data_IF_353884166536
#
_entry.id   IF_353884166536
#
_cell.length_a   1.000
_cell.length_b   1.000
_cell.length_c   1.000
_cell.angle_alpha   90.00
_cell.angle_beta   90.00
_cell.angle_gamma   90.00
#
_symmetry.space_group_name_H-M   'P 1'
#
loop_
_entity.id
_entity.type
_entity.pdbx_description
1 polymer ?
#
# COMPACT_ATOMS: atom_id res chain seq x y z
N UNK A 1 -57.23 -16.40 28.03
CA UNK A 1 -56.21 -16.64 27.69
C UNK A 1 -56.05 -15.47 26.64
N UNK A 2 -55.85 -14.54 26.49
CA UNK A 2 -55.21 -13.47 25.08
C UNK A 2 -53.91 -13.03 25.78
N UNK A 3 -53.13 -13.90 25.60
CA UNK A 3 -51.72 -13.41 25.26
C UNK A 3 -51.55 -12.85 23.71
N UNK A 4 -51.63 -11.59 23.78
CA UNK A 4 -51.39 -10.79 21.93
C UNK A 4 -49.89 -10.71 22.43
N UNK A 5 -48.88 -11.03 22.23
CA UNK A 5 -47.43 -10.66 21.78
C UNK A 5 -47.19 -10.30 20.18
N UNK A 6 -48.17 -8.77 20.06
CA UNK A 6 -48.36 -8.05 18.96
C UNK A 6 -47.14 -6.89 19.04
N UNK A 7 -45.71 -7.27 18.54
CA UNK A 7 -44.98 -6.07 17.91
C UNK A 7 -45.52 -5.86 17.02
N UNK A 8 -45.61 -4.14 17.25
CA UNK A 8 -46.29 -3.17 15.93
C UNK A 8 -44.90 -3.04 14.89
N UNK A 9 -45.13 -3.66 13.82
CA UNK A 9 -43.66 -3.66 12.91
C UNK A 9 -43.59 -2.35 12.01
N UNK A 10 -43.02 -1.09 12.52
CA UNK A 10 -42.66 0.29 11.77
C UNK A 10 -42.09 -0.20 10.65
N UNK A 11 -43.15 1.09 9.77
CA UNK A 11 -42.77 0.88 8.80
C UNK A 11 -41.41 0.79 7.55
N UNK A 12 -41.68 -0.14 6.09
CA UNK A 12 -41.30 -0.54 5.84
C UNK A 12 -39.33 -0.17 4.81
N UNK A 13 -39.26 1.07 5.47
CA UNK A 13 -37.99 2.20 4.55
C UNK A 13 -37.07 2.14 5.86
N UNK A 14 -37.55 2.12 7.12
CA UNK A 14 -36.23 1.50 7.78
C UNK A 14 -35.57 0.43 8.28
N UNK A 15 -34.51 -0.49 8.44
CA UNK A 15 -34.04 -1.02 8.83
C UNK A 15 -33.68 -0.77 10.82
N UNK A 16 -35.10 -1.39 11.08
CA UNK A 16 -34.89 -1.49 12.48
C UNK A 16 -34.42 -2.15 13.28
N UNK A 17 -33.13 -2.46 13.70
CA UNK A 17 -32.16 -3.05 14.19
C UNK A 17 -32.89 -3.07 15.86
N UNK A 18 -33.56 -3.94 16.60
CA UNK A 18 -34.14 -4.11 17.97
C UNK A 18 -33.03 -4.02 18.94
N UNK A 19 -32.07 -5.16 18.64
CA UNK A 19 -30.56 -5.87 19.30
C UNK A 19 -30.23 -4.75 19.03
N UNK A 20 -29.02 -3.50 17.89
CA UNK A 20 -28.40 -2.51 18.27
C UNK A 20 -29.65 -1.23 18.85
N UNK A 21 -30.69 -1.37 19.22
CA UNK A 21 -30.81 -0.33 19.70
C UNK A 21 -31.28 -0.37 21.18
N UNK A 22 -31.38 -1.93 21.67
CA UNK A 22 -31.31 -2.57 23.03
C UNK A 22 -29.88 -2.74 23.74
N UNK A 23 -28.78 -2.51 22.90
CA UNK A 23 -27.27 -2.18 22.80
C UNK A 23 -26.65 -0.90 22.80
N UNK A 24 -27.40 0.29 22.30
CA UNK A 24 -27.34 1.65 22.23
C UNK A 24 -27.67 2.23 23.44
N UNK A 25 -28.80 1.61 24.19
CA UNK A 25 -29.51 2.32 25.16
C UNK A 25 -28.92 1.52 26.30
N UNK A 26 -28.31 0.29 26.03
CA UNK A 26 -27.52 -0.29 27.62
C UNK A 26 -25.85 0.45 27.60
N UNK A 27 -25.50 1.04 26.56
CA UNK A 27 -24.40 1.39 26.05
C UNK A 27 -24.36 3.20 26.66
N UNK A 28 -25.40 3.51 26.46
CA UNK A 28 -25.89 5.21 27.28
C UNK A 28 -26.08 4.86 28.36
N UNK A 29 -26.32 4.01 29.55
CA UNK A 29 -26.64 4.24 30.74
C UNK A 29 -25.44 3.54 31.37
N UNK A 30 -24.52 2.83 30.99
CA UNK A 30 -23.00 2.39 30.92
C UNK A 30 -22.24 3.51 30.76
N UNK A 31 -22.43 4.23 29.74
CA UNK A 31 -21.28 5.34 29.61
C UNK A 31 -21.45 6.42 31.02
N UNK A 32 -23.00 6.91 30.89
CA UNK A 32 -23.44 8.04 32.15
C UNK A 32 -22.60 7.41 33.30
N UNK A 33 -22.86 6.12 33.78
CA UNK A 33 -22.24 5.33 35.10
C UNK A 33 -20.96 5.63 35.07
N UNK A 34 -20.34 5.40 34.19
CA UNK A 34 -18.85 5.56 33.93
C UNK A 34 -18.62 7.00 34.16
N UNK A 35 -18.95 7.93 33.21
CA UNK A 35 -18.60 9.28 33.54
C UNK A 35 -19.12 9.44 35.13
N UNK A 36 -19.92 9.70 35.88
CA UNK A 36 -20.56 9.72 36.79
C UNK A 36 -19.50 8.76 38.28
N UNK A 37 -18.83 7.96 37.95
CA UNK A 37 -17.70 7.05 38.92
C UNK A 37 -16.55 7.63 38.82
N UNK A 38 -16.50 8.68 37.42
CA UNK A 38 -15.02 9.16 37.14
C UNK A 38 -14.91 10.82 38.20
N UNK A 39 -16.37 11.32 37.67
CA UNK A 39 -16.77 12.34 38.57
C UNK A 39 -16.16 12.57 40.10
N UNK A 40 -16.73 11.28 40.53
CA UNK A 40 -16.69 11.10 41.85
C UNK A 40 -15.41 10.64 42.00
N UNK A 41 -14.68 10.54 41.37
CA UNK A 41 -13.21 9.71 41.87
C UNK A 41 -11.90 11.38 41.71
N UNK A 42 -13.04 12.46 40.84
CA UNK A 42 -12.47 13.45 40.46
C UNK A 42 -12.79 14.52 41.14
N UNK A 43 -13.86 14.27 42.46
CA UNK A 43 -14.55 14.90 43.06
C UNK A 43 -13.40 14.80 44.56
N UNK A 44 -13.87 13.62 44.53
CA UNK A 44 -12.72 13.20 46.09
C UNK A 44 -11.76 13.55 46.42
N UNK A 45 -10.70 14.10 45.59
CA UNK A 45 -9.59 15.30 45.32
C UNK A 45 -9.49 16.00 46.09
N UNK A 46 -11.02 16.74 46.12
CA UNK A 46 -11.24 18.12 46.86
C UNK A 46 -11.95 17.84 47.94
N UNK A 47 -11.63 16.74 48.91
CA UNK A 47 -12.75 16.61 49.50
C UNK A 47 -12.50 17.16 50.84
N UNK A 48 -10.85 17.48 51.19
CA UNK A 48 -10.59 18.54 51.87
C UNK A 48 -9.96 20.20 51.74
N UNK A 49 -10.29 19.96 50.78
CA UNK A 49 -10.82 21.79 50.22
C UNK A 49 -11.71 22.08 50.56
N UNK A 50 -11.52 23.43 51.31
CA UNK A 50 -13.22 23.90 52.29
C UNK A 50 -12.92 25.13 52.11
N UNK A 51 -14.10 26.03 51.43
CA UNK A 51 -14.01 27.30 51.93
C UNK A 51 -13.73 28.29 53.12
N UNK A 52 -13.98 29.19 52.97
CA UNK A 52 -13.50 29.96 54.29
C UNK A 52 -15.15 29.74 55.67
N UNK A 53 -15.94 29.74 54.90
CA UNK A 53 -17.78 29.66 54.93
C UNK A 53 -17.51 27.49 55.43
N UNK A 54 -16.99 26.80 55.12
CA UNK A 54 -16.80 25.39 55.64
C UNK A 54 -17.53 24.27 54.60
N UNK A 55 -17.96 25.25 53.31
CA UNK A 55 -18.13 24.68 51.97
C UNK A 55 -17.40 24.02 51.07
N UNK A 56 -17.53 22.61 50.94
CA UNK A 56 -16.48 22.03 49.41
C UNK A 56 -16.10 23.27 48.90
N UNK A 57 -15.22 23.19 47.93
CA UNK A 57 -14.55 24.09 47.04
C UNK A 57 -14.68 24.08 45.69
N UNK A 58 -14.81 22.76 45.40
CA UNK A 58 -15.45 22.38 44.13
C UNK A 58 -16.39 21.37 44.08
N UNK A 59 -17.66 21.31 43.55
CA UNK A 59 -19.03 20.97 43.46
C UNK A 59 -19.26 20.72 41.91
N UNK A 60 -20.33 19.73 41.88
CA UNK A 60 -21.01 19.52 40.59
C UNK A 60 -21.87 20.89 40.54
N UNK A 61 -21.90 20.97 39.28
CA UNK A 61 -22.76 22.46 38.45
C UNK A 61 -23.65 22.09 37.11
N UNK A 62 -24.18 20.80 37.45
CA UNK A 62 -25.18 20.21 36.43
C UNK A 62 -24.21 19.67 35.56
N UNK A 63 -24.81 19.63 34.16
CA UNK A 63 -23.70 19.60 32.97
C UNK A 63 -23.69 19.75 31.87
N UNK A 64 -22.88 19.47 30.88
CA UNK A 64 -22.59 19.98 29.62
C UNK A 64 -24.08 19.79 28.61
N UNK A 65 -24.29 20.65 27.73
CA UNK A 65 -25.20 19.87 26.65
C UNK A 65 -24.86 18.74 26.29
N UNK A 66 -26.33 18.08 25.86
CA UNK A 66 -26.06 16.48 25.65
C UNK A 66 -25.88 16.49 24.24
N UNK A 67 -25.00 15.78 23.45
CA UNK A 67 -24.08 15.22 22.43
C UNK A 67 -23.92 13.84 21.78
N UNK A 68 -24.12 13.74 20.61
CA UNK A 68 -23.76 12.39 20.18
C UNK A 68 -22.29 12.07 20.24
N UNK A 69 -22.51 10.85 20.21
CA UNK A 69 -21.25 10.31 20.29
C UNK A 69 -21.05 9.01 19.92
N UNK A 70 -20.30 8.84 18.75
CA UNK A 70 -19.96 7.81 17.38
C UNK A 70 -19.75 6.74 17.94
N UNK A 71 -19.85 5.57 18.01
CA UNK A 71 -19.89 4.42 18.29
C UNK A 71 -19.76 3.49 17.25
N UNK A 72 -19.38 1.67 17.62
CA UNK A 72 -19.44 1.21 16.54
C UNK A 72 -21.08 0.45 16.60
N UNK A 73 -21.49 0.87 17.37
CA UNK A 73 -22.99 0.55 17.66
C UNK A 73 -24.11 1.28 17.08
N UNK A 74 -23.39 2.69 16.37
CA UNK A 74 -24.33 3.66 15.99
C UNK A 74 -24.19 4.98 17.12
N UNK A 75 -24.30 6.42 16.84
CA UNK A 75 -24.29 7.23 17.95
C UNK A 75 -24.87 7.14 18.93
N UNK A 76 -24.40 7.03 20.31
CA UNK A 76 -24.48 7.22 21.65
C UNK A 76 -24.71 8.73 21.90
N UNK A 77 -25.95 9.27 22.70
CA UNK A 77 -26.10 10.76 23.21
C UNK A 77 -25.20 10.14 24.60
N UNK A 78 -24.64 11.30 24.97
CA UNK A 78 -23.62 11.59 26.20
C UNK A 78 -23.51 12.68 26.97
N UNK A 79 -24.06 12.63 28.05
CA UNK A 79 -24.67 13.97 28.78
C UNK A 79 -22.90 13.85 29.84
N UNK A 80 -22.22 14.90 29.71
CA UNK A 80 -20.58 14.84 30.94
C UNK A 80 -21.13 15.78 31.99
N UNK A 81 -21.15 15.56 33.16
CA UNK A 81 -21.00 16.35 34.60
C UNK A 81 -20.19 17.69 34.20
N UNK A 82 -20.43 18.51 34.84
CA UNK A 82 -19.85 19.80 35.38
C UNK A 82 -19.36 20.14 36.19
N UNK A 83 -18.10 20.68 36.89
CA UNK A 83 -17.90 21.03 38.04
C UNK A 83 -17.73 22.04 38.21
N UNK A 84 -17.66 23.23 39.21
CA UNK A 84 -17.77 24.63 39.29
C UNK A 84 -16.92 24.70 40.51
N UNK A 85 -15.66 25.48 40.53
CA UNK A 85 -14.87 26.09 41.56
C UNK A 85 -15.73 27.10 42.69
N UNK A 86 -15.93 27.22 43.80
CA UNK A 86 -15.82 28.30 44.89
C UNK A 86 -15.18 29.26 45.21
N UNK A 87 -13.85 28.75 45.22
CA UNK A 87 -13.15 29.47 45.67
C UNK A 87 -12.28 30.79 44.57
N UNK A 88 -12.65 30.64 43.26
CA UNK A 88 -12.42 31.57 42.44
C UNK A 88 -11.14 31.42 41.21
N UNK A 89 -10.78 30.10 41.38
CA UNK A 89 -9.57 29.01 41.27
C UNK A 89 -10.48 28.05 40.00
N UNK A 90 -9.69 28.23 38.71
CA UNK A 90 -11.19 27.92 37.54
C UNK A 90 -10.30 26.60 38.09
N UNK A 91 -11.61 25.72 37.93
CA UNK A 91 -11.25 23.81 37.54
C UNK A 91 -12.39 23.39 36.79
N UNK A 92 -11.68 22.12 35.81
CA UNK A 92 -12.40 21.41 35.02
C UNK A 92 -12.39 20.40 34.88
N UNK A 93 -13.73 19.55 34.72
CA UNK A 93 -13.65 18.14 34.93
C UNK A 93 -13.24 17.90 33.58
N UNK A 94 -12.50 16.42 33.28
CA UNK A 94 -12.35 15.98 31.58
C UNK A 94 -12.60 14.47 31.92
N UNK A 95 -13.52 14.32 31.32
CA UNK A 95 -13.90 12.57 31.14
C UNK A 95 -12.75 11.86 30.26
N UNK A 96 -12.26 10.64 31.24
CA UNK A 96 -11.18 9.90 30.27
C UNK A 96 -12.07 9.20 28.85
N UNK A 97 -13.31 8.87 29.19
CA UNK A 97 -13.90 7.98 28.62
C UNK A 97 -14.43 8.86 26.89
N UNK A 98 -14.80 9.75 27.73
CA UNK A 98 -15.29 11.06 26.17
C UNK A 98 -14.81 12.30 26.35
N UNK A 99 -13.64 12.35 26.21
CA UNK A 99 -12.90 13.23 25.89
C UNK A 99 -13.47 15.19 25.52
N UNK A 100 -13.39 15.97 25.89
CA UNK A 100 -13.71 17.39 25.12
C UNK A 100 -13.52 17.34 23.48
N UNK A 101 -14.17 17.47 22.92
CA UNK A 101 -14.41 17.71 21.16
C UNK A 101 -14.04 16.57 20.70
N UNK A 102 -14.30 15.18 21.25
CA UNK A 102 -13.87 14.16 20.81
C UNK A 102 -15.19 13.54 19.96
N UNK A 103 -15.15 13.22 19.13
CA UNK A 103 -16.84 12.87 18.75
C UNK A 103 -17.21 11.45 18.25
N UNK A 104 -16.13 10.56 18.28
CA UNK A 104 -16.25 9.06 18.22
C UNK A 104 -15.32 8.25 18.62
N UNK A 105 -15.29 6.74 18.32
CA UNK A 105 -14.52 6.08 19.52
C UNK A 105 -12.97 6.06 18.69
N UNK A 106 -12.16 5.47 19.07
CA UNK A 106 -10.72 5.89 18.27
C UNK A 106 -10.69 4.82 16.79
N UNK A 107 -11.27 3.33 17.44
CA UNK A 107 -11.49 2.70 16.49
C UNK A 107 -12.31 2.68 15.44
N UNK A 108 -13.17 3.33 15.41
CA UNK A 108 -14.05 4.15 14.34
C UNK A 108 -13.65 5.25 13.70
N UNK A 109 -12.48 6.01 14.06
CA UNK A 109 -11.72 6.99 14.11
C UNK A 109 -10.77 6.12 12.55
N UNK A 110 -10.09 5.23 13.05
CA UNK A 110 -9.00 4.31 12.82
C UNK A 110 -9.37 3.47 11.33
N UNK A 111 -11.00 3.06 11.52
CA UNK A 111 -11.55 2.42 10.20
C UNK A 111 -12.07 3.43 9.09
N UNK A 112 -12.09 4.51 9.32
CA UNK A 112 -12.39 5.29 8.26
C UNK A 112 -11.35 5.72 6.95
N UNK A 113 -9.99 5.54 7.43
CA UNK A 113 -8.33 5.58 7.05
C UNK A 113 -8.74 4.45 5.37
N UNK A 114 -8.99 3.53 6.31
CA UNK A 114 -9.22 1.92 5.44
C UNK A 114 -10.21 2.37 4.65
N UNK A 115 -11.59 2.42 4.72
CA UNK A 115 -12.54 2.53 4.44
C UNK A 115 -12.43 3.63 2.59
N UNK A 116 -12.17 5.04 3.31
CA UNK A 116 -11.29 5.54 2.13
C UNK A 116 -10.24 4.91 1.61
N UNK A 117 -9.24 4.57 1.94
CA UNK A 117 -8.22 3.65 1.10
C UNK A 117 -8.62 2.70 0.20
N UNK A 118 -9.57 1.58 0.76
CA UNK A 118 -10.62 0.72 -0.04
C UNK A 118 -11.45 1.40 -1.39
N UNK A 119 -11.17 2.61 -1.35
CA UNK A 119 -12.27 2.93 -2.40
C UNK A 119 -13.95 3.74 -2.29
N UNK A 120 -14.16 3.76 -0.50
CA UNK A 120 -15.17 4.02 -0.71
C UNK A 120 -15.20 6.09 -1.02
N UNK A 121 -15.48 6.72 -1.41
CA UNK A 121 -15.12 8.21 -2.16
C UNK A 121 -15.62 8.95 -1.22
N UNK A 122 -15.03 10.16 -0.38
CA UNK A 122 -15.62 10.92 0.14
C UNK A 122 -17.10 11.25 0.40
N UNK A 123 -17.83 11.11 -0.84
CA UNK A 123 -19.16 11.56 -0.96
C UNK A 123 -20.13 10.27 -0.39
N UNK A 124 -19.61 9.14 -1.12
CA UNK A 124 -20.35 7.81 -0.85
C UNK A 124 -19.95 7.61 0.71
N UNK A 125 -18.84 8.13 1.22
CA UNK A 125 -18.64 7.41 3.23
C UNK A 125 -19.59 7.91 3.82
N UNK A 126 -20.55 8.50 3.74
CA UNK A 126 -21.59 8.91 4.70
C UNK A 126 -22.89 7.83 4.86
N UNK A 127 -23.26 7.35 3.06
CA UNK A 127 -24.04 6.03 2.84
C UNK A 127 -23.66 5.02 3.26
N UNK A 128 -21.89 4.88 2.82
CA UNK A 128 -21.36 3.20 3.67
C UNK A 128 -22.03 3.93 5.14
N UNK A 129 -21.59 4.70 5.55
CA UNK A 129 -21.73 4.59 7.66
C UNK A 129 -22.93 4.39 7.88
N UNK A 130 -23.80 5.01 7.03
CA UNK A 130 -25.08 4.82 7.51
C UNK A 130 -25.75 3.66 7.42
N UNK A 131 -24.74 2.31 6.63
CA UNK A 131 -25.73 1.03 6.60
C UNK A 131 -25.46 0.32 7.50
N UNK A 132 -23.62 0.79 7.89
CA UNK A 132 -22.99 -0.03 9.17
C UNK A 132 -23.19 0.47 10.35
N UNK A 133 -23.61 1.59 10.80
CA UNK A 133 -23.88 2.13 12.35
C UNK A 133 -25.22 2.50 12.35
N UNK A 134 -26.15 2.21 11.52
CA UNK A 134 -27.19 3.21 11.51
C UNK A 134 -27.45 4.86 10.62
N UNK A 135 -28.82 5.02 10.40
CA UNK A 135 -29.68 6.24 9.49
C UNK A 135 -29.24 7.46 10.54
N UNK A 136 -28.26 7.44 11.74
CA UNK A 136 -28.09 8.86 12.27
C UNK A 136 -26.30 9.07 11.91
N UNK A 137 -25.65 7.65 11.48
CA UNK A 137 -24.42 7.55 11.65
C UNK A 137 -24.20 9.14 10.56
N UNK A 138 -22.94 10.10 11.20
CA UNK A 138 -22.67 11.01 10.58
C UNK A 138 -21.30 10.64 9.50
N UNK A 139 -21.58 11.25 8.50
CA UNK A 139 -20.36 10.68 7.18
C UNK A 139 -19.02 11.50 7.80
N UNK A 140 -18.13 10.99 6.71
CA UNK A 140 -16.87 11.81 7.21
C UNK A 140 -16.78 13.24 7.00
N UNK A 141 -16.87 14.44 8.08
CA UNK A 141 -15.82 15.46 7.39
C UNK A 141 -15.00 15.91 6.61
N UNK A 142 -15.02 16.67 6.00
CA UNK A 142 -13.57 17.39 5.20
C UNK A 142 -12.41 17.07 5.60
N UNK A 143 -13.03 17.65 7.03
CA UNK A 143 -11.30 17.86 7.89
C UNK A 143 -11.04 16.74 8.23
N UNK A 144 -11.74 15.46 8.14
CA UNK A 144 -11.48 14.36 8.80
C UNK A 144 -10.55 13.61 7.80
N UNK A 145 -10.61 13.87 6.62
CA UNK A 145 -9.83 13.49 5.26
C UNK A 145 -8.64 14.30 5.02
N UNK A 146 -8.74 15.48 5.05
CA UNK A 146 -7.62 16.42 5.31
C UNK A 146 -6.54 15.89 6.57
N UNK A 147 -7.52 15.93 7.44
CA UNK A 147 -6.15 14.62 8.74
C UNK A 147 -5.55 13.41 8.02
N UNK A 148 -6.78 13.01 7.79
CA UNK A 148 -6.24 11.41 7.15
C UNK A 148 -5.27 11.77 6.44
N UNK A 149 -5.28 12.58 4.83
CA UNK A 149 -4.06 12.84 3.86
C UNK A 149 -2.67 13.61 4.86
N UNK A 150 -2.89 14.31 5.23
CA UNK A 150 -1.72 15.18 6.57
C UNK A 150 -0.64 13.47 7.08
N UNK A 151 -1.46 12.73 7.70
CA UNK A 151 -1.29 11.44 8.94
C UNK A 151 -0.25 10.95 7.45
N UNK A 152 -0.94 10.26 6.17
CA UNK A 152 -0.30 9.26 5.44
C UNK A 152 0.86 10.35 4.74
N UNK A 153 0.90 11.98 4.58
CA UNK A 153 1.96 12.28 4.20
C UNK A 153 3.14 12.44 4.91
N UNK A 154 3.07 12.49 6.14
CA UNK A 154 3.85 12.67 7.45
C UNK A 154 4.85 11.03 7.04
N UNK A 155 3.80 9.58 7.19
CA UNK A 155 4.24 8.49 7.06
C UNK A 155 5.20 8.35 6.04
N UNK A 156 4.57 8.64 4.46
CA UNK A 156 5.19 8.65 3.60
C UNK A 156 6.42 9.45 3.30
N UNK A 157 6.83 10.91 4.05
CA UNK A 157 8.02 11.47 4.07
C UNK A 157 9.16 10.46 5.39
N UNK A 158 7.86 10.19 6.17
CA UNK A 158 9.44 8.83 7.21
C UNK A 158 9.63 7.98 6.38
N UNK A 159 9.06 7.37 5.82
CA UNK A 159 9.12 5.85 5.16
C UNK A 159 10.37 6.29 3.80
N UNK A 160 10.17 6.99 3.41
CA UNK A 160 11.31 7.40 2.64
C UNK A 160 12.19 7.78 2.81
N UNK A 161 12.89 7.89 4.29
CA UNK A 161 14.11 8.24 5.07
C UNK A 161 14.71 7.42 5.44
N UNK A 162 13.68 6.06 5.53
CA UNK A 162 14.00 4.84 6.62
C UNK A 162 14.65 4.23 5.84
N UNK A 163 15.99 3.94 6.73
CA UNK A 163 17.64 3.24 6.34
C UNK A 163 17.32 1.51 5.59
N UNK A 164 17.93 1.28 5.01
CA UNK A 164 17.71 -0.13 4.40
C UNK A 164 19.44 -1.01 4.47
N UNK A 165 19.75 -0.53 5.73
CA UNK A 165 20.89 -1.43 5.93
C UNK A 165 20.57 -2.54 6.52
N UNK A 166 19.70 -2.51 7.08
CA UNK A 166 18.71 -3.35 7.89
C UNK A 166 18.82 -5.26 7.15
N UNK A 167 18.84 -5.02 6.14
CA UNK A 167 19.14 -6.39 5.26
C UNK A 167 19.64 -6.29 4.02
N UNK A 168 21.01 -7.04 3.62
CA UNK A 168 20.96 -6.96 1.87
C UNK A 168 19.85 -7.30 1.14
N UNK A 169 19.59 -6.57 0.00
CA UNK A 169 18.82 -6.78 -1.08
C UNK A 169 19.83 -7.58 -2.15
N UNK A 170 18.80 -8.55 -2.47
CA UNK A 170 19.35 -9.24 -3.52
C UNK A 170 19.34 -9.19 -5.26
N UNK A 171 17.87 -9.03 -5.12
CA UNK A 171 17.56 -8.31 -6.47
C UNK A 171 16.82 -7.12 -6.76
N UNK A 172 16.36 -6.19 -7.75
CA UNK A 172 15.04 -5.19 -7.20
C UNK A 172 14.44 -5.50 -8.65
N UNK A 173 13.55 -4.93 -8.69
CA UNK A 173 12.84 -4.65 -9.85
C UNK A 173 12.73 -3.69 -9.89
N UNK A 174 12.48 -2.55 -11.17
CA UNK A 174 11.91 -1.23 -11.43
C UNK A 174 10.96 -1.30 -12.39
N UNK A 175 10.14 -0.20 -12.49
CA UNK A 175 8.96 0.30 -13.15
C UNK A 175 8.40 1.45 -13.42
N UNK A 176 7.95 2.22 -14.67
CA UNK A 176 7.49 3.29 -14.97
C UNK A 176 5.54 3.15 -14.78
N UNK A 177 4.90 3.40 -13.76
CA UNK A 177 3.63 3.52 -13.52
C UNK A 177 3.29 4.79 -13.61
N UNK A 178 2.08 4.71 -15.08
CA UNK A 178 1.52 5.71 -14.75
C UNK A 178 -0.07 6.10 -14.57
N UNK A 179 -0.44 6.97 -13.92
CA UNK A 179 -1.43 6.93 -13.41
C UNK A 179 -2.26 8.11 -14.55
N UNK A 180 -3.45 7.03 -14.57
CA UNK A 180 -4.39 8.30 -15.38
C UNK A 180 -5.40 9.20 -14.96
N UNK A 181 -4.64 10.21 -14.69
CA UNK A 181 -4.90 11.45 -13.76
C UNK A 181 -6.14 12.14 -14.86
N UNK A 182 -6.96 12.67 -14.61
CA UNK A 182 -7.55 13.61 -15.52
C UNK A 182 -7.85 15.14 -14.59
N UNK A 183 -6.80 15.73 -14.84
CA UNK A 183 -7.14 17.12 -13.85
C UNK A 183 -5.86 18.01 -14.16
N UNK A 184 -4.60 17.31 -14.10
CA UNK A 184 -3.40 18.68 -15.11
C UNK A 184 -3.12 17.64 -16.58
N UNK A 185 -2.29 18.46 -17.11
CA UNK A 185 -2.30 18.15 -18.47
C UNK A 185 -0.79 17.21 -18.18
N UNK A 186 -0.03 16.97 -17.33
CA UNK A 186 0.77 15.99 -17.01
C UNK A 186 0.31 14.99 -15.84
N UNK A 187 0.31 13.89 -16.81
CA UNK A 187 0.35 12.45 -16.33
C UNK A 187 1.32 12.01 -15.22
N UNK A 188 1.02 11.58 -14.00
CA UNK A 188 2.28 11.22 -12.99
C UNK A 188 2.89 10.29 -13.64
N UNK A 189 3.58 10.30 -13.64
CA UNK A 189 5.06 8.51 -13.77
C UNK A 189 5.43 8.33 -12.34
N UNK A 190 4.62 7.49 -11.43
CA UNK A 190 5.42 7.36 -10.89
C UNK A 190 6.65 5.62 -10.88
N UNK A 191 7.86 6.16 -10.26
CA UNK A 191 9.16 5.67 -10.50
C UNK A 191 8.85 4.64 -8.98
N UNK A 192 8.79 3.52 -9.65
CA UNK A 192 8.89 1.74 -8.71
C UNK A 192 10.03 1.14 -8.89
N UNK A 193 10.37 1.12 -7.15
CA UNK A 193 11.31 0.42 -6.96
C UNK A 193 10.97 -0.84 -5.68
N UNK A 194 10.76 -2.08 -6.40
CA UNK A 194 10.64 -3.19 -5.77
C UNK A 194 11.79 -4.27 -4.90
N UNK A 195 12.96 -4.48 -4.30
CA UNK A 195 13.22 -5.17 -3.98
C UNK A 195 13.08 -6.32 -2.88
N UNK A 196 14.05 -7.40 -3.37
CA UNK A 196 13.93 -8.89 -2.05
C UNK A 196 15.31 -8.68 -1.36
N UNK A 197 14.73 -9.25 0.31
CA UNK A 197 15.96 -9.45 1.11
C UNK A 197 16.36 -10.30 1.19
N UNK A 198 17.61 -10.54 1.58
CA UNK A 198 18.38 -12.32 1.88
C UNK A 198 17.34 -13.41 1.82
N UNK A 199 16.47 -12.63 2.83
CA UNK A 199 15.27 -13.76 3.96
C UNK A 199 14.36 -13.92 2.61
N UNK A 200 14.01 -13.43 1.08
CA UNK A 200 13.44 -13.69 0.46
C UNK A 200 11.96 -12.65 0.54
N UNK A 201 11.82 -11.96 1.45
CA UNK A 201 10.63 -11.14 1.89
C UNK A 201 10.79 -9.95 0.84
N UNK A 202 9.71 -9.36 -0.07
CA UNK A 202 9.51 -8.51 -1.00
C UNK A 202 9.15 -7.19 -0.27
N UNK A 203 9.72 -6.22 -0.60
CA UNK A 203 9.61 -5.22 -0.14
C UNK A 203 9.76 -3.69 -1.41
N UNK A 204 8.80 -2.81 -1.59
CA UNK A 204 8.64 -1.06 -2.02
C UNK A 204 9.96 -0.41 -1.41
N UNK A 205 10.96 0.10 -1.91
CA UNK A 205 11.93 0.77 -1.65
C UNK A 205 11.36 2.27 -2.17
N UNK A 206 11.22 2.17 -3.30
CA UNK A 206 10.97 3.66 -3.69
C UNK A 206 9.27 3.73 -4.60
N UNK A 207 8.98 4.66 -4.28
CA UNK A 207 7.73 5.28 -4.96
C UNK A 207 7.64 6.62 -5.25
N UNK A 208 8.17 7.24 -6.23
CA UNK A 208 8.74 8.17 -6.34
C UNK A 208 7.79 8.86 -7.63
N UNK A 209 8.01 10.54 -7.47
CA UNK A 209 7.96 11.10 -8.60
C UNK A 209 9.00 11.33 -9.68
N UNK A 210 7.98 10.53 -10.75
CA UNK A 210 9.53 11.15 -12.10
C UNK A 210 8.52 12.10 -12.72
N UNK A 211 9.07 13.19 -12.81
CA UNK A 211 8.48 14.23 -14.35
C UNK A 211 8.57 13.08 -15.75
N UNK A 212 9.43 12.68 -15.83
CA UNK A 212 9.61 11.88 -16.97
C UNK A 212 10.78 10.50 -16.20
N UNK A 213 10.38 9.42 -17.49
CA UNK A 213 11.45 8.35 -17.47
C UNK A 213 12.65 8.52 -17.36
N UNK A 214 13.37 9.45 -17.22
CA UNK A 214 14.63 10.42 -17.48
C UNK A 214 15.71 9.45 -17.14
N UNK A 215 16.76 9.78 -17.32
CA UNK A 215 18.02 9.04 -16.88
C UNK A 215 18.40 9.37 -15.20
N UNK A 216 18.02 10.97 -14.86
CA UNK A 216 18.26 11.97 -14.02
C UNK A 216 17.05 11.16 -13.00
N UNK A 217 15.50 11.69 -13.12
CA UNK A 217 14.59 10.82 -12.70
C UNK A 217 15.00 9.57 -11.33
N UNK A 218 15.49 8.65 -12.60
CA UNK A 218 16.26 7.32 -11.68
C UNK A 218 17.24 7.18 -10.83
N UNK A 219 18.32 8.30 -11.36
CA UNK A 219 19.48 8.25 -10.50
C UNK A 219 19.12 8.57 -9.58
N UNK A 220 18.03 10.12 -9.38
CA UNK A 220 17.76 10.67 -8.18
C UNK A 220 17.38 9.65 -7.05
N UNK A 221 16.74 8.55 -7.53
CA UNK A 221 15.79 7.47 -7.15
C UNK A 221 16.81 6.80 -6.63
N UNK A 222 17.80 5.82 -7.09
CA UNK A 222 18.67 4.94 -6.61
C UNK A 222 19.50 6.38 -5.75
N UNK A 223 20.09 7.00 -6.23
CA UNK A 223 21.23 7.52 -5.36
C UNK A 223 20.42 7.74 -3.85
N UNK A 224 19.03 8.22 -3.26
CA UNK A 224 18.07 8.47 -2.54
C UNK A 224 18.15 6.82 -2.08
N UNK A 225 18.17 5.92 -2.60
CA UNK A 225 18.16 4.95 -1.73
C UNK A 225 19.51 4.25 -1.28
N UNK A 226 21.20 4.80 -2.10
CA UNK A 226 22.29 4.57 -1.90
C UNK A 226 22.27 4.98 -0.36
N UNK A 227 22.42 6.26 -0.25
CA UNK A 227 22.26 7.28 0.88
C UNK A 227 21.14 6.49 1.93
N UNK A 228 20.43 5.80 1.63
CA UNK A 228 19.81 5.17 2.68
C UNK A 228 20.20 3.55 3.26
N UNK A 229 21.53 3.20 2.70
CA UNK A 229 22.48 2.35 2.92
C UNK A 229 22.09 1.01 2.43
N UNK A 230 21.32 1.11 1.24
CA UNK A 230 21.32 -0.01 -0.27
C UNK A 230 22.47 -0.52 -1.13
N UNK A 231 22.87 -1.66 -0.39
CA UNK A 231 24.02 -2.40 -1.29
C UNK A 231 23.68 -2.45 -2.60
N UNK A 232 24.35 -2.56 -3.61
CA UNK A 232 24.57 -3.25 -4.63
C UNK A 232 23.91 -4.77 -5.10
N UNK A 233 22.33 -4.54 -5.61
CA UNK A 233 21.96 -5.83 -5.97
C UNK A 233 22.61 -6.41 -7.19
N UNK A 234 22.56 -7.82 -6.95
CA UNK A 234 22.79 -8.83 -7.57
C UNK A 234 22.16 -8.69 -9.33
N UNK A 235 21.20 -8.62 -9.39
CA UNK A 235 20.51 -8.80 -10.17
C UNK A 235 19.37 -7.52 -10.31
N UNK A 236 18.94 -6.49 -11.26
CA UNK A 236 18.31 -5.43 -11.42
C UNK A 236 17.28 -5.68 -12.77
N UNK A 237 15.98 -6.35 -12.32
CA UNK A 237 14.78 -6.29 -13.70
C UNK A 237 13.85 -5.32 -13.92
N UNK A 238 13.68 -5.04 -15.08
CA UNK A 238 13.27 -3.86 -15.50
C UNK A 238 12.31 -3.78 -17.29
N UNK A 239 11.50 -2.70 -18.10
CA UNK A 239 11.25 -2.75 -19.29
C UNK A 239 12.58 -2.74 -19.72
N UNK A 240 12.62 -2.08 -20.99
CA UNK A 240 13.71 -1.46 -22.09
C UNK A 240 13.67 -0.09 -21.59
N UNK A 241 12.85 0.76 -20.54
CA UNK A 241 13.48 1.75 -20.30
C UNK A 241 14.81 2.43 -20.36
N UNK A 242 15.40 3.28 -21.23
CA UNK A 242 16.87 3.65 -21.30
C UNK A 242 17.57 4.19 -20.01
N UNK A 243 16.67 5.16 -19.13
CA UNK A 243 16.86 5.96 -18.45
C UNK A 243 17.15 4.80 -17.51
N UNK A 244 16.30 4.26 -16.85
CA UNK A 244 16.67 3.53 -15.92
C UNK A 244 17.83 3.00 -15.83
N UNK A 245 18.16 2.22 -17.00
CA UNK A 245 19.77 1.20 -16.91
C UNK A 245 20.82 2.16 -17.08
N UNK A 246 20.79 3.52 -18.04
CA UNK A 246 21.84 4.19 -17.92
C UNK A 246 22.62 4.40 -16.33
N UNK A 247 20.92 5.07 -15.31
CA UNK A 247 20.93 5.49 -14.06
C UNK A 247 22.01 4.26 -12.54
N UNK A 248 21.40 2.91 -13.62
CA UNK A 248 21.71 1.54 -12.61
C UNK A 248 23.20 0.85 -12.60
N UNK A 249 23.40 1.67 -14.43
CA UNK A 249 25.58 1.26 -14.50
C UNK A 249 26.31 2.53 -13.70
N UNK A 250 25.70 3.44 -13.86
CA UNK A 250 26.03 4.36 -13.10
C UNK A 250 26.37 4.44 -11.50
N UNK A 251 25.12 4.20 -10.81
CA UNK A 251 25.01 3.92 -9.36
C UNK A 251 25.21 3.03 -8.64
N UNK A 252 25.07 1.99 -9.53
CA UNK A 252 25.48 0.68 -8.81
C UNK A 252 26.00 -0.47 -10.42
N UNK A 253 26.95 -0.50 -10.61
CA UNK A 253 28.30 -0.68 -12.30
C UNK A 253 28.13 -2.51 -12.57
N UNK A 254 28.52 -2.80 -10.81
CA UNK A 254 28.20 -4.28 -10.84
C UNK A 254 26.31 -5.29 -10.98
N UNK A 255 25.88 -4.33 -10.91
CA UNK A 255 24.44 -4.82 -10.86
C UNK A 255 24.25 -5.60 -12.77
N UNK A 256 23.81 -6.55 -12.69
CA UNK A 256 23.09 -7.34 -13.51
C UNK A 256 22.21 -6.67 -14.25
N UNK A 257 21.80 -6.75 -15.46
CA UNK A 257 20.98 -6.26 -16.13
C UNK A 257 19.49 -7.53 -16.80
N UNK A 258 18.65 -7.58 -16.49
CA UNK A 258 17.56 -8.88 -16.68
C UNK A 258 16.08 -7.46 -17.59
N UNK A 259 16.02 -7.73 -18.64
CA UNK A 259 14.86 -7.23 -19.74
C UNK A 259 13.31 -7.97 -18.65
N UNK A 260 12.39 -7.40 -18.60
CA UNK A 260 11.36 -8.15 -18.31
C UNK A 260 10.81 -8.46 -20.02
N UNK A 261 9.96 -10.08 -20.00
CA UNK A 261 10.21 -10.95 -20.80
C UNK A 261 8.47 -10.72 -21.05
N UNK A 262 7.47 -10.33 -20.13
CA UNK A 262 6.14 -9.90 -20.39
C UNK A 262 6.44 -8.58 -21.43
N UNK A 263 6.93 -7.65 -21.08
CA UNK A 263 6.79 -6.54 -21.69
C UNK A 263 7.97 -6.54 -22.79
N UNK A 264 9.19 -7.31 -23.04
CA UNK A 264 9.13 -7.75 -24.56
C UNK A 264 8.26 -8.21 -25.28
N UNK A 265 7.89 -9.04 -24.55
CA UNK A 265 6.87 -10.06 -25.72
C UNK A 265 5.88 -9.18 -25.98
N UNK A 266 4.91 -7.81 -25.37
CA UNK A 266 4.15 -7.39 -25.58
C UNK A 266 4.96 -6.04 -26.73
N UNK A 267 5.96 -5.61 -26.97
CA UNK A 267 6.56 -4.96 -27.67
C UNK A 267 7.39 -5.38 -28.97
N UNK A 268 7.19 -6.38 -28.89
CA UNK A 268 7.25 -7.62 -30.01
C UNK A 268 6.08 -8.12 -30.65
N UNK A 269 4.87 -8.13 -30.09
CA UNK A 269 3.83 -8.72 -30.72
C UNK A 269 3.17 -6.56 -31.21
N UNK A 270 3.68 -5.96 -30.66
CA UNK A 270 2.82 -4.57 -31.26
C UNK A 270 3.47 -4.12 -32.67
N UNK A 271 4.83 -4.99 -32.84
CA UNK A 271 5.02 -4.71 -34.00
C UNK A 271 4.63 -5.86 -35.65
N UNK A 272 3.89 -6.76 -34.95
CA UNK A 272 3.58 -7.78 -35.62
C UNK A 272 1.55 -7.23 -35.72
N UNK A 273 1.51 -7.68 -37.01
CA UNK A 273 0.22 -7.84 -37.38
C UNK A 273 -0.61 -8.32 -36.00
N UNK A 274 -2.01 -8.03 -35.67
CA UNK A 274 -3.20 -9.00 -34.70
C UNK A 274 -3.01 -10.63 -35.45
N UNK A 275 -2.98 -11.47 -36.66
CA UNK A 275 -3.52 -12.58 -37.09
C UNK A 275 -2.17 -13.30 -36.95
N UNK A 276 -0.75 -12.70 -36.60
CA UNK A 276 0.69 -12.89 -36.61
C UNK A 276 0.56 -13.20 -34.96
N UNK A 277 0.69 -11.94 -34.03
CA UNK A 277 0.50 -12.35 -32.74
C UNK A 277 0.62 -13.70 -31.98
N UNK A 278 -0.44 -14.68 -31.83
CA UNK A 278 -0.05 -15.60 -31.43
C UNK A 278 0.53 -16.56 -31.60
N UNK A 279 0.47 -17.03 -32.59
CA UNK A 279 1.73 -17.95 -33.41
C UNK A 279 3.40 -16.73 -32.85
N UNK A 280 3.62 -15.51 -32.80
CA UNK A 280 4.83 -15.27 -32.59
C UNK A 280 4.57 -15.55 -31.41
N UNK A 281 3.94 -15.16 -30.37
CA UNK A 281 3.59 -15.21 -28.99
C UNK A 281 4.33 -16.41 -28.53
N UNK A 282 3.50 -17.50 -29.18
CA UNK A 282 4.22 -19.08 -28.78
C UNK A 282 5.78 -19.05 -28.80
N UNK A 283 6.42 -18.51 -30.07
CA UNK A 283 7.54 -19.00 -30.38
C UNK A 283 8.56 -17.92 -29.03
N UNK A 284 7.44 -16.39 -29.17
CA UNK A 284 8.96 -16.16 -28.06
C UNK A 284 8.50 -16.82 -26.57
N UNK A 285 7.53 -17.43 -26.22
CA UNK A 285 7.49 -18.36 -25.09
C UNK A 285 8.36 -19.61 -25.10
N UNK A 286 8.79 -20.10 -26.37
CA UNK A 286 9.95 -20.89 -26.11
C UNK A 286 11.12 -21.00 -25.99
N UNK A 287 11.79 -19.15 -26.26
CA UNK A 287 13.16 -18.62 -25.75
C UNK A 287 12.84 -19.03 -24.32
N UNK A 288 12.04 -18.57 -23.83
CA UNK A 288 12.75 -17.97 -22.45
C UNK A 288 11.69 -19.41 -21.47
N UNK A 289 11.50 -19.97 -22.19
CA UNK A 289 10.57 -21.36 -21.64
C UNK A 289 11.74 -22.59 -21.42
N UNK A 290 13.10 -22.55 -22.42
CA UNK A 290 14.14 -23.17 -22.72
C UNK A 290 15.26 -23.83 -21.54
N UNK A 291 15.40 -24.76 -21.49
CA UNK A 291 16.06 -25.57 -19.99
C UNK A 291 17.20 -24.55 -20.00
N UNK A 292 18.03 -24.63 -20.91
CA UNK A 292 19.73 -23.65 -21.33
C UNK A 292 19.49 -22.55 -22.11
N UNK A 293 20.45 -21.72 -21.80
CA UNK A 293 20.70 -20.80 -23.18
C UNK A 293 20.74 -20.69 -24.19
N UNK A 294 21.80 -21.75 -24.31
CA UNK A 294 21.79 -22.65 -25.88
C UNK A 294 20.67 -22.78 -26.33
N UNK A 295 19.85 -23.55 -26.02
CA UNK A 295 18.53 -23.37 -26.43
C UNK A 295 18.02 -22.37 -26.58
N UNK A 296 17.58 -21.86 -25.71
CA UNK A 296 17.03 -20.37 -25.81
C UNK A 296 17.75 -19.76 -26.91
N UNK A 297 19.01 -19.31 -27.05
CA UNK A 297 19.63 -18.83 -28.26
C UNK A 297 19.01 -19.71 -29.66
N UNK A 298 19.00 -20.84 -30.11
CA UNK A 298 18.57 -21.63 -31.04
C UNK A 298 16.81 -21.20 -31.31
N UNK A 299 15.85 -21.17 -30.19
CA UNK A 299 14.87 -20.31 -30.42
C UNK A 299 14.94 -19.49 -30.57
N UNK A 300 15.64 -18.28 -30.44
CA UNK A 300 15.79 -16.63 -30.96
C UNK A 300 16.02 -16.80 -32.15
N UNK A 301 17.42 -17.42 -32.94
CA UNK A 301 18.00 -17.51 -33.71
C UNK A 301 16.63 -17.94 -34.70
N UNK A 302 15.83 -18.86 -34.68
CA UNK A 302 14.49 -19.50 -35.23
C UNK A 302 13.83 -18.34 -35.30
N UNK A 303 13.44 -17.82 -34.23
CA UNK A 303 11.86 -16.44 -34.04
C UNK A 303 12.36 -15.86 -35.50
N UNK A 304 14.22 -15.39 -35.12
CA UNK A 304 14.63 -14.27 -36.45
C UNK A 304 14.57 -14.89 -37.74
N UNK A 305 14.94 -15.90 -37.77
CA UNK A 305 14.57 -16.11 -39.37
C UNK A 305 13.12 -16.75 -40.01
N UNK A 306 12.63 -16.82 -38.87
CA UNK A 306 10.30 -17.08 -39.11
C UNK A 306 10.34 -15.42 -39.52
N UNK A 307 10.19 -14.64 -38.47
CA UNK A 307 9.88 -13.37 -38.97
C UNK A 307 10.37 -12.45 -39.72
N UNK A 308 11.67 -11.99 -39.93
CA UNK A 308 12.80 -11.10 -40.04
C UNK A 308 12.19 -10.68 -41.23
N UNK A 309 11.90 -11.33 -42.77
CA UNK A 309 12.09 -11.59 -43.98
C UNK A 309 10.29 -10.72 -44.36
N UNK A 310 9.35 -10.51 -43.38
CA UNK A 310 8.01 -9.35 -43.17
C UNK A 310 8.00 -8.55 -41.83
N UNK A 311 8.46 -8.82 -40.93
CA UNK A 311 8.64 -8.27 -39.91
C UNK A 311 10.33 -7.60 -39.08
N UNK A 312 10.96 -7.32 -39.85
CA UNK A 312 12.25 -7.21 -39.32
C UNK A 312 11.78 -5.61 -37.80
N UNK A 313 11.42 -5.29 -37.96
CA UNK A 313 11.08 -4.09 -36.84
C UNK A 313 11.10 -4.98 -35.33
N UNK A 314 10.15 -6.30 -35.68
CA UNK A 314 9.76 -7.19 -34.55
C UNK A 314 10.76 -7.99 -33.81
N UNK A 315 12.08 -8.60 -34.95
CA UNK A 315 12.96 -9.32 -34.77
C UNK A 315 14.18 -8.38 -34.18
N UNK A 316 14.33 -7.08 -34.72
CA UNK A 316 15.11 -6.38 -34.33
C UNK A 316 14.52 -5.62 -32.62
N UNK A 317 13.73 -5.96 -32.41
CA UNK A 317 13.10 -5.72 -30.80
C UNK A 317 13.72 -6.40 -29.79
N UNK A 318 13.52 -7.87 -30.75
CA UNK A 318 14.08 -8.80 -29.59
C UNK A 318 15.39 -8.86 -29.73
N UNK A 319 15.98 -8.98 -30.70
CA UNK A 319 17.43 -8.84 -31.20
C UNK A 319 18.45 -8.48 -29.79
N UNK A 320 18.19 -6.80 -30.48
CA UNK A 320 18.85 -5.69 -29.30
C UNK A 320 19.18 -5.73 -27.87
N UNK A 321 18.21 -6.62 -27.43
CA UNK A 321 17.95 -7.02 -25.90
C UNK A 321 18.45 -8.57 -25.36
N UNK A 322 19.38 -9.00 -26.37
CA UNK A 322 19.85 -10.60 -26.02
C UNK A 322 19.72 -11.72 -25.18
N UNK A 323 21.34 -10.94 -24.24
CA UNK A 323 21.82 -10.83 -23.27
C UNK A 323 20.91 -10.50 -22.16
N UNK A 324 20.81 -9.34 -22.37
CA UNK A 324 19.93 -9.04 -21.15
C UNK A 324 18.18 -9.70 -20.95
N UNK A 325 18.04 -10.23 -21.70
CA UNK A 325 16.83 -11.20 -21.80
C UNK A 325 17.21 -12.90 -21.32
N UNK A 326 18.21 -13.16 -21.61
CA UNK A 326 19.13 -14.77 -21.00
C UNK A 326 19.72 -14.57 -19.85
N UNK A 327 20.17 -13.37 -19.39
CA UNK A 327 20.79 -12.63 -18.05
C UNK A 327 20.17 -14.22 -16.55
N UNK A 328 19.13 -14.18 -16.51
CA UNK A 328 18.33 -15.06 -15.82
C UNK A 328 18.83 -16.78 -15.51
N UNK A 329 19.80 -16.97 -16.71
CA UNK A 329 20.17 -18.41 -16.80
C UNK A 329 21.36 -18.45 -15.86
N UNK A 330 21.80 -17.37 -15.54
CA UNK A 330 23.36 -17.48 -14.35
C UNK A 330 22.98 -17.45 -12.83
N UNK A 331 21.44 -17.37 -12.85
CA UNK A 331 21.03 -17.89 -11.11
C UNK A 331 20.09 -18.78 -11.34
N UNK A 332 19.58 -19.11 -9.82
CA UNK A 332 18.88 -20.64 -9.62
C UNK A 332 17.78 -20.83 -10.32
N UNK A 333 17.54 -21.79 -11.09
CA UNK A 333 16.76 -22.17 -11.46
C UNK A 333 15.19 -22.09 -10.87
N UNK A 334 15.15 -22.22 -9.43
CA UNK A 334 13.98 -22.03 -8.41
C UNK A 334 13.69 -20.36 -8.65
N UNK A 335 14.39 -19.39 -8.79
CA UNK A 335 14.43 -17.95 -9.17
C UNK A 335 13.63 -17.41 -10.23
N UNK A 336 13.97 -18.05 -11.31
CA UNK A 336 13.51 -17.79 -12.68
C UNK A 336 12.10 -17.10 -12.96
N UNK A 337 11.31 -18.27 -12.27
CA UNK A 337 9.82 -17.93 -12.48
C UNK A 337 9.36 -16.10 -12.61
N UNK A 338 10.54 -15.70 -11.43
CA UNK A 338 10.26 -14.04 -10.14
C UNK A 338 10.88 -13.26 -10.68
N UNK A 339 12.32 -13.75 -11.17
CA UNK A 339 13.22 -13.05 -12.09
C UNK A 339 12.99 -12.37 -13.70
N UNK A 340 12.18 -13.49 -14.61
CA UNK A 340 11.86 -13.32 -15.71
C UNK A 340 10.79 -12.38 -16.29
N UNK A 341 10.18 -11.59 -14.90
CA UNK A 341 9.22 -10.45 -15.29
C UNK A 341 9.09 -9.50 -13.93
N UNK A 342 8.60 -8.45 -14.24
CA UNK A 342 8.15 -7.17 -13.60
C UNK A 342 6.93 -7.29 -12.87
N UNK A 343 6.19 -8.65 -12.65
CA UNK A 343 5.13 -9.49 -11.87
C UNK A 343 4.80 -8.93 -10.82
N UNK A 344 5.95 -8.94 -9.75
CA UNK A 344 5.70 -7.97 -8.52
C UNK A 344 5.15 -6.64 -8.20
N UNK A 345 5.60 -5.65 -9.37
CA UNK A 345 5.42 -4.21 -9.52
C UNK A 345 3.46 -4.21 -10.39
N UNK A 346 3.82 -5.28 -11.45
CA UNK A 346 2.39 -4.77 -12.28
C UNK A 346 1.25 -5.54 -11.19
N UNK A 347 1.48 -7.00 -10.66
CA UNK A 347 -0.03 -7.20 -9.61
C UNK A 347 -0.32 -6.29 -8.81
N UNK A 348 1.00 -5.54 -7.74
CA UNK A 348 0.46 -4.69 -6.72
C UNK A 348 -0.30 -3.30 -7.40
N UNK A 349 0.26 -2.66 -8.72
CA UNK A 349 0.02 -1.78 -9.13
C UNK A 349 -2.25 -1.86 -10.02
N UNK A 350 -1.56 -3.17 -10.14
CA UNK A 350 -3.23 -3.64 -10.92
C UNK A 350 -4.19 -3.01 -9.78
N UNK A 351 -4.28 -3.57 -8.78
CA UNK A 351 -4.75 -3.08 -7.49
C UNK A 351 -5.13 -1.51 -7.28
N UNK A 352 -3.69 -0.85 -7.27
CA UNK A 352 -3.82 0.53 -7.04
C UNK A 352 -4.54 1.41 -7.76
N UNK A 353 -4.51 0.69 -9.22
CA UNK A 353 -5.10 1.69 -10.06
C UNK A 353 -6.45 1.57 -10.10
N UNK A 354 -6.92 0.31 -9.52
CA UNK A 354 -8.55 -0.12 -9.37
C UNK A 354 -8.94 0.96 -8.56
N UNK A 355 -8.25 0.97 -6.98
CA UNK A 355 -9.00 2.07 -6.40
C UNK A 355 -8.13 3.44 -6.46
N UNK A 356 -7.12 3.88 -7.21
CA UNK A 356 -7.26 4.91 -7.38
C UNK A 356 -8.14 6.04 -8.31
N UNK A 357 -8.84 5.22 -9.22
CA UNK A 357 -9.58 5.55 -10.26
C UNK A 357 -11.53 5.66 -9.81
N UNK A 358 -11.57 5.09 -8.38
CA UNK A 358 -12.72 5.34 -7.43
C UNK A 358 -12.53 6.66 -6.97
N UNK A 359 -10.81 7.13 -6.83
CA UNK A 359 -10.87 7.94 -5.62
C UNK A 359 -10.91 9.45 -6.13
N UNK A 360 -12.05 10.17 -6.65
CA UNK A 360 -11.95 11.69 -7.33
C UNK A 360 -11.85 12.76 -6.47
N UNK A 361 -10.97 12.38 -5.07
CA UNK A 361 -10.52 13.02 -4.44
C UNK A 361 -9.10 13.62 -4.21
N UNK A 362 -8.20 12.91 -4.75
CA UNK A 362 -6.66 12.85 -4.68
C UNK A 362 -6.50 13.16 -6.11
N UNK A 363 -6.75 14.92 -5.95
CA UNK A 363 -6.60 15.84 -7.01
C UNK A 363 -5.08 16.22 -7.61
N UNK A 364 -3.57 16.25 -6.08
CA UNK A 364 -2.76 16.78 -6.22
C UNK A 364 -2.02 15.61 -6.76
N UNK A 365 -0.65 15.99 -7.17
CA UNK A 365 0.03 15.02 -7.50
C UNK A 365 0.97 14.11 -6.40
N UNK A 366 1.22 14.76 -4.99
CA UNK A 366 1.37 14.54 -3.78
C UNK A 366 0.64 13.59 -2.81
N UNK A 367 -0.52 13.81 -3.30
CA UNK A 367 -1.77 12.78 -2.46
C UNK A 367 -1.77 11.62 -2.90
N UNK A 368 -1.59 11.73 -4.36
CA UNK A 368 -1.97 10.29 -5.00
C UNK A 368 -0.88 9.44 -4.57
N UNK A 369 0.20 10.14 -4.89
CA UNK A 369 1.78 9.18 -3.99
C UNK A 369 1.88 8.72 -2.77
N UNK A 370 1.36 9.54 -1.70
CA UNK A 370 0.83 9.01 -0.65
C UNK A 370 -0.25 7.79 -0.57
N UNK A 371 -1.16 8.30 -1.69
CA UNK A 371 -2.52 6.90 -1.80
C UNK A 371 -1.64 5.46 -2.56
N UNK A 372 -0.81 5.71 -2.88
CA UNK A 372 0.13 5.05 -4.04
C UNK A 372 0.98 4.10 -2.98
N UNK A 373 1.59 4.70 -2.30
CA UNK A 373 2.49 4.24 -0.96
C UNK A 373 1.82 3.37 0.30
N UNK A 374 0.40 4.32 0.65
CA UNK A 374 -0.38 3.91 1.48
C UNK A 374 -0.80 1.98 0.88
N UNK A 375 -1.30 1.96 -0.49
CA UNK A 375 -2.07 1.00 -0.72
C UNK A 375 -0.69 -0.21 -1.26
N UNK A 376 0.54 0.15 -1.60
CA UNK A 376 1.61 -0.58 -1.73
C UNK A 376 1.63 -1.49 -0.52
N UNK A 377 2.09 -1.02 1.01
CA UNK A 377 2.22 -0.84 2.44
C UNK A 377 1.21 -2.42 2.35
N UNK A 378 -0.15 -2.08 2.00
CA UNK A 378 -1.19 -3.10 2.01
C UNK A 378 -0.58 -4.46 1.33
N UNK A 379 -0.57 -4.24 0.11
CA UNK A 379 -0.29 -5.35 -0.84
C UNK A 379 0.80 -5.99 -0.26
N UNK A 380 2.06 -5.25 0.31
CA UNK A 380 3.22 -6.03 0.87
C UNK A 380 3.03 -7.39 1.91
N UNK A 381 1.50 -6.67 2.83
CA UNK A 381 1.21 -8.03 3.49
C UNK A 381 0.75 -9.07 2.79
N UNK A 382 0.35 -9.34 1.60
CA UNK A 382 0.17 -10.44 0.66
C UNK A 382 1.66 -11.26 0.15
N UNK A 383 2.42 -10.31 -0.03
CA UNK A 383 3.23 -10.80 -0.61
C UNK A 383 3.95 -12.21 -0.43
N UNK A 384 4.20 -13.37 -1.00
CA UNK A 384 4.91 -14.32 -0.48
C UNK A 384 6.39 -14.13 -0.93
N UNK A 385 6.84 -14.61 -0.04
CA UNK A 385 8.87 -14.45 -0.11
C UNK A 385 8.91 -15.39 -1.70
N UNK A 386 10.09 -14.67 -2.22
CA UNK A 386 10.56 -15.41 -3.39
C UNK A 386 11.05 -16.60 -3.19
N UNK A 387 9.90 -17.40 -4.39
CA UNK A 387 9.94 -18.97 -4.77
C UNK A 387 12.01 -18.96 -4.68
N UNK A 388 12.64 -20.23 -3.56
CA UNK A 388 13.51 -20.57 -3.95
C UNK A 388 14.73 -19.85 -2.98
N UNK A 389 13.87 -19.13 -1.73
CA UNK A 389 14.71 -17.86 -1.27
C UNK A 389 16.18 -18.89 -0.60
N UNK A 390 16.09 -20.14 -0.29
CA UNK A 390 17.24 -20.73 0.54
C UNK A 390 18.12 -20.41 -0.45
N UNK A 391 18.43 -20.34 -1.82
CA UNK A 391 19.10 -20.21 -2.62
C UNK A 391 19.82 -18.67 -2.75
N UNK A 392 19.09 -18.18 -2.15
CA UNK A 392 19.89 -16.65 -2.27
C UNK A 392 21.18 -16.28 -1.61
N UNK A 393 21.29 -17.17 -0.63
CA UNK A 393 22.54 -16.88 0.18
C UNK A 393 23.69 -17.53 -0.49
N UNK A 394 23.37 -18.45 -1.62
CA UNK A 394 24.48 -18.89 -2.46
C UNK A 394 25.02 -17.87 -3.60
N UNK A 395 23.53 -17.14 -4.21
CA UNK A 395 23.78 -15.46 -4.47
C UNK A 395 24.68 -14.77 -3.68
N UNK A 396 24.39 -14.17 -2.72
CA UNK A 396 25.04 -13.61 -2.17
C UNK A 396 26.40 -13.64 -1.73
N UNK A 397 26.53 -15.40 -1.62
CA UNK A 397 28.51 -15.54 -1.74
C UNK A 397 29.01 -15.65 -3.19
N UNK A 398 28.40 -15.30 -3.68
CA UNK A 398 28.80 -15.16 -5.44
C UNK A 398 28.98 -16.89 -6.27
N UNK A 399 28.14 -17.52 -5.46
CA UNK A 399 28.26 -19.29 -6.44
C UNK A 399 27.87 -19.35 -7.62
N UNK A 400 28.67 -19.53 -9.09
CA UNK A 400 28.13 -18.86 -10.45
C UNK A 400 27.07 -20.65 -10.40
N UNK A 401 26.05 -20.05 -11.15
CA UNK A 401 25.11 -20.46 -11.77
C UNK A 401 25.15 -20.92 -13.54
N UNK A 402 25.00 -21.71 -14.10
CA UNK A 402 24.88 -22.72 -15.25
C UNK A 402 23.56 -23.07 -15.40
N UNK A 403 23.08 -22.30 -16.38
CA UNK A 403 21.25 -22.53 -16.71
C UNK A 403 20.98 -23.15 -15.34
N UNK A 404 21.00 -22.26 -14.22
CA UNK A 404 19.99 -22.45 -12.95
C UNK A 404 20.12 -23.56 -12.14
N UNK A 405 21.42 -24.05 -12.82
CA UNK A 405 22.03 -25.03 -11.43
C UNK A 405 23.58 -24.67 -11.27
N UNK A 406 24.03 -25.37 -9.96
CA UNK A 406 25.07 -25.09 -9.34
C UNK A 406 26.49 -25.47 -10.91
N UNK A 407 27.20 -24.26 -10.75
CA UNK A 407 28.33 -24.79 -11.52
C UNK A 407 30.06 -25.29 -10.89
N UNK A 408 29.71 -26.67 -10.27
CA UNK A 408 30.36 -27.42 -9.75
C UNK A 408 31.92 -27.44 -10.23
N UNK A 409 33.25 -27.10 -10.06
CA UNK A 409 34.43 -27.22 -10.39
C UNK A 409 34.74 -28.31 -11.73
N UNK A 410 33.96 -29.37 -11.26
CA UNK A 410 34.17 -30.24 -12.28
C UNK A 410 33.43 -30.38 -13.80
N UNK A 411 32.73 -29.25 -13.82
CA UNK A 411 32.16 -29.06 -15.11
C UNK A 411 33.40 -28.27 -16.35
N UNK A 412 34.36 -27.83 -15.87
CA UNK A 412 35.31 -27.67 -16.80
C UNK A 412 36.51 -28.75 -17.24
N UNK A 413 36.01 -30.15 -16.73
CA UNK A 413 36.39 -31.35 -17.51
C UNK A 413 35.95 -31.58 -19.12
N UNK A 414 34.73 -31.63 -19.24
CA UNK A 414 33.84 -31.75 -20.23
C UNK A 414 33.37 -30.30 -21.35
N UNK A 415 34.76 -30.27 -21.93
CA UNK A 415 34.35 -29.36 -23.10
C UNK A 415 34.57 -30.06 -24.73
#
# INVERSE_FOLDING_TARGET
METTNIVDFSRRDGITDALTDLLRTGAQQLIATAVEAELESYLSQFTTARTEAGHATVVRNGHHPERPFQTGIGPVNVRIPKVRSKNGQPVTFHSALVPPYVRRTKTLEAALPWLYLKGISSGEMGSALKVLLGPDAAGLSANTVSRLKRDWANEYGEWRKAALDDEPLVYIWADGVHSGLRGEDDKLCALVIVGVTARGKKRFLAIEDGVRESTQSWREALLSLKSRGMNAPKLAIGDGAMGFWAAIDEVYPETRHQRCWQHKTMNVLNCLPKLSQPKAKAAIHNIWQAETKDDAGKALDLFIKTYEPKYPKATLCLQKDREELMAFFDFPAQHWQSIRTSNPIESAFATIRHRTKRSKGCLSRAGMLHMMFKLGQCAEQNWRKLRGFDYLAKVITGVAFKDGIEATENSQIAA
#
